data_IF_572521497227
#
_entry.id   IF_572521497227
#
_cell.length_a   1.000
_cell.length_b   1.000
_cell.length_c   1.000
_cell.angle_alpha   90.00
_cell.angle_beta   90.00
_cell.angle_gamma   90.00
#
_symmetry.space_group_name_H-M   'P 1'
#
loop_
_entity.id
_entity.type
_entity.pdbx_description
1 polymer ?
#
# COMPACT_ATOMS: atom_id res chain seq x y z
N UNK A 1 -31.25 -21.12 -0.19
CA UNK A 1 -29.43 -21.36 -0.60
C UNK A 1 -28.53 -20.47 -0.32
N UNK A 2 -28.18 -20.46 0.91
CA UNK A 2 -27.14 -19.49 0.77
C UNK A 2 -25.31 -19.67 0.35
N UNK A 3 -25.09 -18.77 -0.48
CA UNK A 3 -23.53 -19.43 -1.40
C UNK A 3 -22.93 -18.39 -0.54
N UNK A 4 -22.03 -19.07 0.33
CA UNK A 4 -21.28 -18.36 1.00
C UNK A 4 -19.57 -18.68 -0.05
N UNK A 5 -19.48 -17.16 -0.41
CA UNK A 5 -18.04 -16.83 -0.86
C UNK A 5 -17.34 -17.40 -0.22
N UNK A 6 -16.07 -18.00 -0.13
CA UNK A 6 -15.09 -19.02 -0.31
C UNK A 6 -14.05 -17.56 -0.05
N UNK A 7 -13.23 -16.94 1.12
CA UNK A 7 -12.47 -16.10 1.14
C UNK A 7 -11.29 -16.98 0.45
N UNK A 8 -10.15 -16.01 -0.28
CA UNK A 8 -9.25 -16.18 -0.77
C UNK A 8 -8.08 -16.98 -0.44
N UNK A 9 -8.23 -16.74 0.97
CA UNK A 9 -7.35 -17.72 2.17
C UNK A 9 -7.68 -19.00 2.61
N UNK A 10 -9.07 -19.13 2.12
CA UNK A 10 -9.98 -20.69 2.23
C UNK A 10 -9.60 -21.55 0.80
N UNK A 11 -9.85 -20.95 -0.04
CA UNK A 11 -9.28 -21.24 -1.55
C UNK A 11 -8.00 -21.74 -1.62
N UNK A 12 -7.52 -21.41 -1.53
CA UNK A 12 -5.88 -21.85 -1.16
C UNK A 12 -5.41 -22.96 -0.40
N UNK A 13 -6.67 -23.55 0.55
CA UNK A 13 -5.84 -24.32 1.62
C UNK A 13 -7.06 -25.41 1.42
N UNK A 14 -8.35 -25.85 0.04
CA UNK A 14 -8.58 -26.98 -0.13
C UNK A 14 -8.61 -27.49 -1.55
N UNK A 15 -7.47 -26.83 -2.01
CA UNK A 15 -6.93 -27.11 -3.50
C UNK A 15 -6.13 -28.46 -2.95
N UNK A 16 -5.58 -29.34 -2.10
CA UNK A 16 -5.76 -30.32 -1.63
C UNK A 16 -6.01 -31.63 -1.43
N UNK A 17 -6.54 -32.36 -2.32
CA UNK A 17 -6.75 -33.67 -2.21
C UNK A 17 -7.79 -34.32 -3.28
N UNK A 18 -7.42 -34.61 -4.51
CA UNK A 18 -8.16 -35.45 -5.80
C UNK A 18 -7.06 -36.44 -6.50
N UNK A 19 -6.30 -37.43 -6.02
CA UNK A 19 -5.81 -38.15 -7.19
C UNK A 19 -6.62 -39.67 -7.23
N UNK A 20 -6.43 -39.39 -8.65
CA UNK A 20 -7.20 -40.21 -9.56
C UNK A 20 -6.46 -41.11 -10.24
N UNK A 21 -5.64 -41.96 -10.16
CA UNK A 21 -4.80 -42.50 -10.67
C UNK A 21 -5.19 -42.88 -12.07
N UNK A 22 -3.99 -42.89 -12.87
CA UNK A 22 -4.23 -43.63 -14.21
C UNK A 22 -1.92 -44.03 -14.19
N UNK A 23 -2.09 -45.33 -14.18
CA UNK A 23 -0.83 -45.64 -14.17
C UNK A 23 -0.51 -45.77 -15.71
N UNK A 24 0.38 -44.98 -16.35
CA UNK A 24 1.50 -45.06 -17.58
C UNK A 24 2.43 -45.64 -17.43
N UNK A 25 3.17 -46.81 -17.92
CA UNK A 25 4.68 -46.40 -16.93
C UNK A 25 5.11 -46.02 -18.31
N UNK A 26 5.68 -44.83 -18.05
CA UNK A 26 6.71 -43.84 -19.37
C UNK A 26 7.78 -43.57 -18.17
N UNK A 27 9.12 -43.24 -18.34
CA UNK A 27 10.53 -43.69 -17.67
C UNK A 27 9.97 -41.74 -17.49
N UNK A 28 9.33 -41.38 -16.47
CA UNK A 28 9.52 -40.06 -16.21
C UNK A 28 10.18 -40.04 -14.57
N UNK A 29 11.23 -39.35 -14.77
CA UNK A 29 11.60 -38.73 -13.36
C UNK A 29 10.95 -38.02 -12.68
N UNK A 30 10.22 -39.20 -11.84
CA UNK A 30 9.40 -37.82 -10.39
C UNK A 30 10.64 -36.31 -10.63
N UNK A 31 10.01 -35.85 -10.28
CA UNK A 31 10.69 -34.39 -10.14
C UNK A 31 10.01 -34.25 -8.68
N UNK A 32 11.22 -34.16 -8.14
CA UNK A 32 11.38 -34.03 -6.89
C UNK A 32 10.96 -32.86 -6.58
N UNK A 33 9.40 -32.68 -5.68
CA UNK A 33 9.27 -31.41 -5.05
C UNK A 33 10.59 -31.28 -4.29
N UNK A 34 10.60 -29.38 -4.28
CA UNK A 34 11.83 -28.49 -3.73
C UNK A 34 11.29 -28.72 -2.26
N UNK A 35 10.34 -28.86 -1.91
CA UNK A 35 9.99 -29.20 -0.37
C UNK A 35 10.06 -30.76 0.28
N UNK A 36 10.61 -31.74 -0.87
CA UNK A 36 10.53 -33.05 -0.03
C UNK A 36 11.81 -33.09 1.09
N UNK A 37 12.53 -32.29 0.79
CA UNK A 37 13.78 -32.41 1.36
C UNK A 37 14.33 -30.55 1.95
N UNK A 38 13.61 -30.00 2.44
CA UNK A 38 13.46 -28.68 2.89
C UNK A 38 14.89 -28.37 4.19
N UNK A 39 15.38 -26.99 4.23
CA UNK A 39 16.99 -27.32 4.95
C UNK A 39 15.99 -27.25 6.69
N UNK A 40 16.70 -27.82 7.12
CA UNK A 40 16.66 -27.32 8.56
C UNK A 40 17.03 -26.38 9.44
N UNK A 41 17.03 -25.77 10.29
CA UNK A 41 16.74 -24.02 10.72
C UNK A 41 16.92 -24.18 12.04
N UNK A 42 18.21 -24.00 12.27
CA UNK A 42 18.62 -23.64 13.86
C UNK A 42 17.37 -22.48 14.51
N UNK A 43 17.07 -23.43 15.57
CA UNK A 43 16.28 -21.99 16.20
C UNK A 43 16.62 -21.06 17.12
N UNK A 44 17.56 -21.43 17.42
CA UNK A 44 18.21 -20.06 18.10
C UNK A 44 19.44 -19.21 17.23
N UNK A 45 19.63 -19.41 15.78
CA UNK A 45 20.20 -19.02 15.50
C UNK A 45 18.75 -17.63 14.44
N UNK A 46 18.00 -18.22 14.14
CA UNK A 46 16.56 -17.73 13.82
C UNK A 46 16.06 -16.58 14.57
N UNK A 47 16.30 -17.08 16.19
CA UNK A 47 15.98 -16.10 17.33
C UNK A 47 16.75 -14.63 16.85
N UNK A 48 18.21 -14.87 16.60
CA UNK A 48 19.07 -13.30 16.46
C UNK A 48 18.86 -12.89 15.31
N UNK A 49 17.78 -13.38 14.62
CA UNK A 49 17.86 -12.73 12.80
C UNK A 49 17.42 -10.84 12.85
N UNK A 50 16.49 -10.48 14.00
CA UNK A 50 15.52 -9.92 14.34
C UNK A 50 16.12 -8.80 15.32
N UNK A 51 17.77 -8.77 15.88
CA UNK A 51 18.24 -8.10 16.59
C UNK A 51 18.65 -6.80 15.72
N UNK A 52 19.47 -6.45 14.94
CA UNK A 52 19.29 -5.53 14.46
C UNK A 52 18.22 -4.57 14.16
N UNK A 53 18.49 -3.19 14.65
CA UNK A 53 17.05 -2.76 14.58
C UNK A 53 16.73 -1.88 13.12
N UNK A 54 15.50 -2.17 12.64
CA UNK A 54 14.80 -1.48 11.61
C UNK A 54 15.35 0.00 11.69
N UNK A 55 15.57 0.47 10.70
CA UNK A 55 15.55 2.19 10.61
C UNK A 55 14.93 2.74 10.34
N UNK A 56 14.85 4.29 11.60
CA UNK A 56 13.94 5.31 11.57
C UNK A 56 13.19 5.49 10.50
N UNK A 57 12.28 5.52 10.43
CA UNK A 57 10.85 6.01 9.18
C UNK A 57 11.46 6.89 8.93
N UNK A 58 11.82 7.82 7.98
CA UNK A 58 12.04 8.77 7.31
C UNK A 58 11.07 9.65 7.26
N UNK A 59 10.63 10.90 7.34
CA UNK A 59 9.65 12.14 6.52
C UNK A 59 9.54 12.01 5.41
N UNK A 60 9.16 11.84 4.25
CA UNK A 60 9.60 12.20 2.87
C UNK A 60 8.37 13.79 2.44
N UNK A 61 7.67 14.28 3.54
CA UNK A 61 7.36 15.19 3.37
C UNK A 61 8.23 16.71 4.08
N UNK A 62 8.04 17.66 2.64
CA UNK A 62 8.50 18.89 3.62
C UNK A 62 8.56 19.54 3.75
N UNK A 63 7.12 19.57 4.80
CA UNK A 63 5.89 19.89 5.70
C UNK A 63 5.28 19.22 6.87
N UNK A 64 5.27 19.65 8.09
CA UNK A 64 4.43 19.03 8.94
C UNK A 64 2.80 19.38 9.33
N UNK A 65 2.39 18.36 9.69
CA UNK A 65 1.08 18.56 9.75
C UNK A 65 0.77 19.27 10.81
N UNK A 66 0.00 20.69 11.13
CA UNK A 66 0.20 21.28 12.48
C UNK A 66 -0.64 20.46 13.44
N UNK A 67 -0.26 20.85 14.34
CA UNK A 67 -1.12 20.38 15.82
C UNK A 67 -2.73 20.62 16.04
N UNK A 68 -2.48 22.02 15.48
CA UNK A 68 -4.44 22.20 15.50
C UNK A 68 -5.09 21.27 14.75
N UNK A 69 -4.59 21.20 13.65
CA UNK A 69 -5.38 19.98 12.77
C UNK A 69 -4.91 18.75 13.14
N UNK A 70 -4.20 18.06 14.07
CA UNK A 70 -3.85 17.12 14.62
C UNK A 70 -4.90 17.18 15.70
N UNK A 71 -5.23 17.92 16.43
CA UNK A 71 -6.80 17.99 17.54
C UNK A 71 -7.61 17.93 16.82
N UNK A 72 -7.66 18.60 15.95
CA UNK A 72 -9.46 18.67 15.17
C UNK A 72 -9.88 17.47 14.47
N UNK A 73 -8.32 16.49 13.90
CA UNK A 73 -8.93 14.82 13.40
C UNK A 73 -9.04 14.64 14.92
N UNK A 74 -8.75 14.55 15.83
CA UNK A 74 -8.77 13.84 17.75
C UNK A 74 -10.16 14.14 18.04
N UNK A 75 -10.65 15.69 17.90
CA UNK A 75 -12.01 15.52 18.24
C UNK A 75 -13.01 15.41 17.34
N UNK A 76 -12.91 15.41 16.19
CA UNK A 76 -14.00 15.16 15.38
C UNK A 76 -14.05 13.31 15.97
N UNK A 77 -12.66 12.29 15.75
CA UNK A 77 -13.11 11.69 16.59
C UNK A 77 -13.83 10.98 17.60
N UNK A 78 -13.84 11.67 18.21
CA UNK A 78 -14.81 12.11 19.81
C UNK A 78 -15.94 12.19 19.50
N UNK A 79 -16.44 13.67 18.52
CA UNK A 79 -17.48 13.87 18.50
C UNK A 79 -18.69 12.56 17.38
N UNK A 80 -17.79 11.92 16.34
CA UNK A 80 -18.86 11.04 15.79
C UNK A 80 -18.56 9.57 16.95
N UNK A 81 -17.99 9.26 17.80
CA UNK A 81 -18.53 8.94 18.99
C UNK A 81 -19.13 8.68 19.61
N UNK A 82 -19.18 9.87 20.32
CA UNK A 82 -19.96 10.27 21.27
C UNK A 82 -21.41 9.59 21.36
N UNK A 83 -22.32 9.97 21.00
CA UNK A 83 -23.38 9.25 20.55
C UNK A 83 -23.70 7.64 20.88
N UNK A 84 -22.38 6.83 20.42
CA UNK A 84 -22.55 5.41 20.62
C UNK A 84 -22.35 5.16 22.32
N UNK A 85 -23.47 4.23 22.51
CA UNK A 85 -23.34 3.55 24.27
C UNK A 85 -21.86 3.24 24.19
N UNK A 86 -21.34 3.04 25.73
CA UNK A 86 -20.04 2.20 25.81
C UNK A 86 -20.42 1.94 27.21
N UNK A 87 -20.31 0.36 27.39
CA UNK A 87 -20.43 -0.78 26.77
C UNK A 87 -22.05 -0.90 25.54
N UNK A 88 -21.65 -1.23 24.12
CA UNK A 88 -22.78 -1.83 23.31
C UNK A 88 -23.29 -2.84 23.14
N UNK A 89 -24.55 -3.44 24.35
CA UNK A 89 -24.59 -4.56 24.80
C UNK A 89 -25.80 -5.17 24.07
N UNK A 90 -26.33 -6.43 24.15
CA UNK A 90 -27.15 -6.97 23.08
C UNK A 90 -28.54 -6.47 23.51
N UNK A 91 -29.03 -6.12 24.37
CA UNK A 91 -30.20 -4.95 24.69
C UNK A 91 -30.50 -3.90 24.06
N UNK A 92 -29.17 -3.31 23.55
CA UNK A 92 -29.52 -2.15 22.80
C UNK A 92 -29.12 -2.47 21.63
N UNK A 93 -28.31 -3.26 21.01
CA UNK A 93 -28.17 -3.74 19.58
C UNK A 93 -28.77 -4.98 19.96
N UNK A 94 -29.86 -5.76 19.64
CA UNK A 94 -29.79 -7.31 19.20
C UNK A 94 -28.85 -8.00 18.03
N UNK A 95 -29.07 -7.16 17.48
CA UNK A 95 -28.42 -8.22 15.86
C UNK A 95 -26.97 -8.13 16.32
N UNK A 96 -26.43 -9.46 16.78
CA UNK A 96 -24.78 -9.14 16.95
C UNK A 96 -23.78 -9.02 15.91
N UNK A 97 -24.29 -9.65 14.26
CA UNK A 97 -23.20 -9.04 13.76
C UNK A 97 -23.17 -7.65 13.37
N UNK A 98 -24.36 -6.75 13.25
CA UNK A 98 -24.31 -5.20 13.94
C UNK A 98 -23.54 -4.62 14.81
N UNK A 99 -23.95 -5.34 16.17
CA UNK A 99 -23.45 -4.87 17.55
C UNK A 99 -21.89 -5.04 17.28
N UNK A 100 -21.28 -6.05 16.73
CA UNK A 100 -19.86 -6.24 16.66
C UNK A 100 -19.32 -5.21 15.27
N UNK A 101 -20.15 -5.17 14.22
CA UNK A 101 -19.38 -4.06 13.56
C UNK A 101 -19.21 -2.57 13.76
N UNK A 102 -20.26 -2.07 14.69
CA UNK A 102 -19.81 -1.11 15.41
C UNK A 102 -18.57 -1.20 16.63
N UNK A 103 -18.89 -2.28 17.19
CA UNK A 103 -17.40 -2.49 18.33
C UNK A 103 -16.12 -2.00 17.51
N UNK A 104 -16.59 -2.91 16.65
CA UNK A 104 -14.89 -2.94 16.14
C UNK A 104 -14.60 -1.91 15.12
N UNK A 105 -15.38 -1.43 14.73
CA UNK A 105 -14.79 0.32 14.65
C UNK A 105 -15.10 0.89 15.31
N UNK A 106 -15.15 1.04 16.58
CA UNK A 106 -15.23 2.30 17.26
C UNK A 106 -13.92 1.70 17.90
N UNK A 107 -13.48 0.17 18.28
CA UNK A 107 -12.53 -0.03 18.89
C UNK A 107 -11.21 0.48 18.18
N UNK A 108 -11.08 0.17 16.35
CA UNK A 108 -10.05 0.35 15.06
C UNK A 108 -10.13 1.97 15.23
N UNK A 109 -10.89 3.03 15.19
CA UNK A 109 -10.65 3.98 15.62
C UNK A 109 -10.07 4.71 16.75
N UNK A 110 -10.68 4.03 17.94
CA UNK A 110 -9.31 4.79 18.83
C UNK A 110 -8.08 4.33 19.41
N UNK A 111 -7.42 2.67 18.51
CA UNK A 111 -6.55 2.54 18.24
C UNK A 111 -5.48 3.59 17.19
N UNK A 112 -6.61 4.20 15.97
CA UNK A 112 -5.76 4.86 15.05
C UNK A 112 -5.41 6.14 15.98
N UNK A 113 -6.43 6.22 16.70
CA UNK A 113 -5.87 8.07 17.41
C UNK A 113 -5.44 7.98 18.11
N UNK A 114 -4.60 6.81 18.59
CA UNK A 114 -3.73 6.89 19.88
C UNK A 114 -2.31 6.60 19.12
N UNK A 115 -2.61 5.78 18.06
CA UNK A 115 -1.26 5.66 17.11
C UNK A 115 -0.91 7.15 16.48
N UNK A 116 -1.88 7.57 16.08
CA UNK A 116 -1.95 9.58 15.88
C UNK A 116 -1.36 10.13 17.14
N UNK A 117 -1.80 9.92 18.22
CA UNK A 117 -1.12 10.51 19.47
C UNK A 117 0.33 9.92 19.47
N UNK A 118 0.79 8.60 19.53
CA UNK A 118 1.99 8.59 19.56
C UNK A 118 2.95 8.82 18.69
N UNK A 119 2.68 9.41 17.88
CA UNK A 119 3.55 9.95 16.50
C UNK A 119 3.35 11.76 16.58
N UNK A 120 2.86 11.55 17.05
CA UNK A 120 3.38 13.55 17.66
C UNK A 120 5.09 13.68 17.61
N UNK A 121 4.98 15.26 17.70
CA UNK A 121 6.47 15.52 17.26
C UNK A 121 7.37 15.12 16.06
N UNK A 122 8.68 13.75 16.48
CA UNK A 122 9.65 13.22 15.09
C UNK A 122 8.99 12.61 14.22
N UNK A 123 7.51 12.32 14.56
CA UNK A 123 7.22 11.14 13.26
C UNK A 123 6.94 12.11 12.53
N UNK A 124 7.33 10.64 11.17
CA UNK A 124 7.12 11.12 9.87
C UNK A 124 5.40 11.62 9.68
N UNK A 125 5.44 13.09 9.09
CA UNK A 125 3.91 13.89 8.54
C UNK A 125 2.74 12.25 8.05
N UNK A 126 3.28 11.65 6.69
CA UNK A 126 2.37 10.98 6.03
C UNK A 126 1.68 10.25 7.29
N UNK A 127 2.54 9.51 8.11
CA UNK A 127 2.20 8.90 9.44
C UNK A 127 1.23 9.03 9.92
N UNK A 128 1.27 10.28 10.56
CA UNK A 128 0.38 11.00 11.46
C UNK A 128 -0.89 10.93 10.71
N UNK A 129 -0.69 11.95 9.23
CA UNK A 129 -2.20 11.80 8.71
C UNK A 129 -2.73 10.28 8.10
N UNK A 130 -2.13 9.31 7.94
CA UNK A 130 -2.68 8.24 7.68
C UNK A 130 -3.47 7.64 8.84
N UNK A 131 -2.93 7.57 10.54
CA UNK A 131 -3.41 7.46 11.56
C UNK A 131 -4.49 8.72 11.65
N UNK A 132 -4.62 9.94 11.53
CA UNK A 132 -6.10 10.90 12.27
C UNK A 132 -7.19 10.56 10.74
N UNK A 133 -6.70 10.33 9.82
CA UNK A 133 -7.71 9.97 8.90
C UNK A 133 -8.14 8.41 8.87
N UNK A 134 -7.46 7.66 9.22
CA UNK A 134 -8.19 5.99 9.11
C UNK A 134 -8.76 6.74 10.36
N UNK A 135 -8.45 7.00 12.08
CA UNK A 135 -9.31 7.35 12.85
C UNK A 135 -10.86 7.73 12.78
N UNK A 136 -10.54 9.10 12.05
CA UNK A 136 -11.70 9.75 11.20
C UNK A 136 -13.02 8.51 10.73
N UNK A 137 -12.81 8.39 9.52
CA UNK A 137 -13.01 7.26 8.70
C UNK A 137 -14.00 5.96 9.92
N UNK A 138 -12.91 5.54 10.56
CA UNK A 138 -13.40 4.11 11.15
C UNK A 138 -14.66 4.66 12.54
N UNK A 139 -13.87 5.94 13.11
CA UNK A 139 -15.55 6.45 14.18
C UNK A 139 -16.57 6.72 13.34
N UNK A 140 -16.34 7.16 11.79
CA UNK A 140 -17.56 7.44 11.16
C UNK A 140 -18.31 6.15 10.84
N UNK A 141 -17.81 5.36 10.56
CA UNK A 141 -18.26 3.63 10.13
C UNK A 141 -19.07 2.96 11.74
N UNK A 142 -18.23 3.69 12.75
CA UNK A 142 -19.06 3.39 13.55
C UNK A 142 -20.31 4.38 14.17
N UNK A 143 -20.52 5.46 13.75
CA UNK A 143 -20.89 6.37 14.09
C UNK A 143 -22.43 6.03 12.71
N UNK A 144 -22.11 5.84 11.38
CA UNK A 144 -22.97 5.48 10.16
C UNK A 144 -23.97 4.26 10.69
N UNK A 145 -23.41 3.54 11.30
CA UNK A 145 -24.15 2.03 11.25
C UNK A 145 -24.68 2.13 12.70
N UNK A 146 -24.50 3.06 13.81
CA UNK A 146 -25.68 2.96 14.62
C UNK A 146 -26.46 4.10 14.12
N UNK A 147 -26.46 5.37 13.55
CA UNK A 147 -27.61 6.17 13.06
C UNK A 147 -28.42 5.70 12.43
N UNK A 148 -27.83 4.63 11.56
CA UNK A 148 -29.10 3.79 10.47
C UNK A 148 -30.01 2.72 11.25
N UNK A 149 -29.61 2.52 12.53
CA UNK A 149 -30.19 1.22 13.70
C UNK A 149 -31.07 2.25 14.41
N UNK A 150 -31.23 3.63 13.98
CA UNK A 150 -32.03 4.55 15.19
C UNK A 150 -32.90 5.36 14.17
N UNK A 151 -34.53 4.94 14.37
CA UNK A 151 -35.42 5.68 13.72
C UNK A 151 -35.27 7.78 13.94
N UNK A 152 -34.72 7.61 14.75
CA UNK A 152 -34.73 9.34 15.04
C UNK A 152 -33.40 10.50 14.55
N UNK A 153 -32.26 9.36 13.99
CA UNK A 153 -31.12 9.77 13.36
C UNK A 153 -31.30 9.39 11.95
N UNK A 154 -30.69 10.92 11.58
CA UNK A 154 -30.28 10.18 9.82
C UNK A 154 -28.75 9.66 9.73
N UNK A 155 -28.63 9.03 8.93
CA UNK A 155 -27.42 8.90 8.65
C UNK A 155 -26.66 9.98 7.83
N UNK A 156 -27.38 10.62 7.08
CA UNK A 156 -26.41 11.14 6.10
C UNK A 156 -26.27 12.85 7.07
N UNK A 157 -26.70 12.92 8.34
CA UNK A 157 -26.30 13.77 9.17
C UNK A 157 -25.00 13.67 9.96
N UNK A 158 -24.78 12.19 9.38
CA UNK A 158 -23.33 12.20 10.25
C UNK A 158 -22.48 12.65 10.00
N UNK A 159 -21.79 12.82 8.38
CA UNK A 159 -21.14 13.61 7.85
C UNK A 159 -21.67 14.02 6.81
N UNK A 160 -20.47 15.04 5.98
CA UNK A 160 -21.03 15.93 4.92
C UNK A 160 -21.83 15.01 3.87
N UNK A 161 -22.57 16.09 2.96
CA UNK A 161 -22.99 15.22 1.85
C UNK A 161 -22.11 15.00 1.03
N UNK A 162 -22.66 13.73 -0.43
CA UNK A 162 -21.82 13.79 -1.25
C UNK A 162 -21.19 14.47 -2.00
N UNK A 163 -21.98 15.44 -2.74
CA UNK A 163 -21.59 16.61 -3.55
C UNK A 163 -20.62 17.09 -2.14
N UNK A 164 -20.96 17.76 -1.47
CA UNK A 164 -20.10 18.51 -0.54
C UNK A 164 -18.82 17.95 -0.39
N UNK A 165 -18.61 16.67 -0.22
CA UNK A 165 -17.30 15.91 -0.18
C UNK A 165 -16.45 15.89 -1.45
N UNK A 166 -17.30 15.54 -2.27
CA UNK A 166 -16.00 15.87 -4.02
C UNK A 166 -15.87 17.23 -4.37
N UNK A 167 -16.46 18.21 -4.15
CA UNK A 167 -16.43 19.57 -4.37
C UNK A 167 -15.29 20.01 -3.49
N UNK A 168 -14.93 19.97 -2.65
CA UNK A 168 -13.69 19.80 -1.61
C UNK A 168 -12.86 19.26 -2.41
N UNK A 169 -12.73 17.90 -2.38
CA UNK A 169 -11.81 17.26 -3.27
C UNK A 169 -11.72 17.27 -4.48
N UNK A 170 -12.29 18.15 -5.56
CA UNK A 170 -12.15 18.64 -7.04
C UNK A 170 -11.43 20.29 -6.59
N UNK A 171 -11.52 21.02 -5.58
CA UNK A 171 -10.82 21.96 -5.14
C UNK A 171 -10.34 21.80 -5.28
N UNK A 172 -9.34 20.64 -3.98
CA UNK A 172 -7.73 20.64 -3.35
C UNK A 172 -7.11 20.32 -5.00
N UNK A 173 -8.03 18.99 -5.61
CA UNK A 173 -7.04 18.83 -7.26
C UNK A 173 -6.72 19.46 -8.17
N UNK A 174 -7.97 20.40 -8.15
CA UNK A 174 -7.75 21.90 -9.10
C UNK A 174 -6.50 22.76 -8.83
N UNK A 175 -6.33 22.97 -7.77
CA UNK A 175 -5.56 24.00 -6.95
C UNK A 175 -4.17 22.98 -7.26
N UNK A 176 -3.59 21.65 -7.39
CA UNK A 176 -2.31 21.27 -7.67
C UNK A 176 -2.17 20.58 -8.79
N UNK A 177 -1.02 20.29 -9.55
CA UNK A 177 0.10 21.36 -8.52
C UNK A 177 0.03 22.58 -8.54
N UNK A 178 1.00 23.43 -7.78
CA UNK A 178 0.82 24.74 -7.79
C UNK A 178 2.47 25.23 -8.04
N UNK A 179 2.91 25.81 -7.10
CA UNK A 179 4.78 25.90 -7.14
C UNK A 179 5.45 25.67 -6.18
N UNK A 180 6.68 25.43 -6.38
CA UNK A 180 7.32 24.44 -5.18
C UNK A 180 8.85 25.12 -5.47
N UNK A 181 9.84 24.45 -4.59
CA UNK A 181 10.96 25.13 -4.24
C UNK A 181 11.75 24.26 -5.69
N UNK A 182 11.28 23.31 -6.09
CA UNK A 182 12.06 22.97 -7.67
C UNK A 182 10.65 21.88 -7.74
N UNK A 183 11.27 21.20 -9.15
CA UNK A 183 10.08 20.24 -9.72
C UNK A 183 10.20 18.89 -8.62
N UNK A 184 11.41 18.01 -8.35
CA UNK A 184 11.54 16.98 -7.62
C UNK A 184 10.78 17.21 -6.18
N UNK A 185 11.09 18.73 -5.46
CA UNK A 185 10.00 18.63 -3.98
C UNK A 185 8.71 18.80 -4.63
N UNK A 186 8.45 19.47 -5.54
CA UNK A 186 6.46 19.55 -6.07
C UNK A 186 6.01 17.94 -6.21
N UNK A 187 7.16 16.93 -7.05
CA UNK A 187 6.61 15.47 -6.46
C UNK A 187 6.16 15.16 -5.05
N UNK A 188 7.22 15.46 -4.20
CA UNK A 188 6.79 14.83 -2.81
C UNK A 188 5.76 15.40 -2.13
N UNK A 189 5.89 16.78 -2.12
CA UNK A 189 4.58 17.63 -1.70
C UNK A 189 3.17 17.26 -2.30
N UNK A 190 2.73 17.46 -3.54
CA UNK A 190 2.05 17.26 -4.35
C UNK A 190 1.01 15.58 -4.67
N UNK A 191 2.03 14.66 -4.32
CA UNK A 191 1.60 13.59 -5.01
C UNK A 191 0.76 12.79 -3.95
N UNK A 192 0.56 13.04 -2.37
CA UNK A 192 -0.11 12.27 -1.72
C UNK A 192 -1.77 13.23 -1.59
N UNK A 193 -2.08 14.78 -1.77
CA UNK A 193 -3.10 14.97 -2.01
C UNK A 193 -3.63 15.07 -3.67
N UNK A 194 -2.67 14.97 -4.21
CA UNK A 194 -3.31 14.59 -6.11
C UNK A 194 -3.82 13.27 -6.10
N UNK A 195 -3.38 11.91 -5.31
CA UNK A 195 -3.57 10.69 -4.95
C UNK A 195 -5.28 10.75 -4.37
N UNK A 196 -5.17 11.46 -3.26
CA UNK A 196 -6.26 11.47 -2.88
C UNK A 196 -7.75 11.89 -3.76
N UNK A 197 -7.16 13.37 -4.58
CA UNK A 197 -8.60 13.65 -5.09
C UNK A 197 -8.52 12.71 -6.85
N UNK A 198 -7.66 12.42 -7.02
CA UNK A 198 -7.57 11.03 -7.95
C UNK A 198 -7.93 9.51 -7.62
N UNK A 199 -8.01 9.21 -6.76
CA UNK A 199 -8.68 7.85 -5.88
C UNK A 199 -10.51 8.29 -5.96
N UNK A 200 -10.35 9.54 -5.28
CA UNK A 200 -11.91 9.77 -4.72
C UNK A 200 -12.92 9.70 -5.83
N UNK A 201 -12.12 10.71 -7.39
CA UNK A 201 -13.18 11.27 -8.62
C UNK A 201 -13.27 9.85 -9.18
N UNK A 202 -12.68 8.89 -8.96
CA UNK A 202 -12.96 7.08 -9.45
C UNK A 202 -13.97 6.45 -8.68
N UNK A 203 -14.12 6.83 -7.30
CA UNK A 203 -14.76 5.99 -6.09
C UNK A 203 -16.16 6.76 -6.25
N UNK A 204 -17.33 5.43 -6.29
CA UNK A 204 -18.54 5.51 -6.18
C UNK A 204 -18.67 5.41 -4.85
N UNK A 205 -18.76 7.26 -4.71
CA UNK A 205 -19.76 7.13 -3.39
C UNK A 205 -20.88 7.11 -3.41
N UNK A 206 -20.94 6.26 -2.02
CA UNK A 206 -22.16 6.81 -1.48
C UNK A 206 -23.31 7.40 -0.79
N UNK A 207 -24.12 7.97 -0.69
CA UNK A 207 -25.08 8.56 0.44
C UNK A 207 -25.56 7.71 0.86
N UNK A 208 -24.80 7.91 2.49
CA UNK A 208 -25.72 7.24 3.94
C UNK A 208 -27.06 6.37 3.64
N UNK A 209 -27.51 7.52 3.43
CA UNK A 209 -29.40 7.94 3.28
C UNK A 209 -29.88 7.20 1.95
N UNK A 210 -28.98 7.34 1.15
CA UNK A 210 -29.15 6.28 0.24
C UNK A 210 -30.44 5.35 0.42
N UNK A 211 -31.58 4.61 -0.03
CA UNK A 211 -32.22 3.33 -0.33
C UNK A 211 -31.72 2.68 -0.06
N UNK A 212 -30.35 1.83 -0.86
CA UNK A 212 -29.42 0.79 -1.32
C UNK A 212 -28.79 1.36 -0.30
N UNK A 213 -28.39 1.65 1.21
CA UNK A 213 -27.40 2.23 2.24
C UNK A 213 -28.19 1.95 3.40
N UNK A 214 -29.53 2.97 3.38
CA UNK A 214 -29.82 3.16 4.73
C UNK A 214 -30.89 1.94 4.50
N UNK A 215 -31.15 0.79 4.02
CA UNK A 215 -31.48 -0.60 4.60
C UNK A 215 -30.97 -1.18 5.46
N UNK A 216 -29.52 -1.37 4.92
CA UNK A 216 -28.72 -1.79 5.68
C UNK A 216 -27.36 -0.75 6.19
N UNK A 217 -27.49 -1.24 7.69
CA UNK A 217 -26.79 -0.85 8.68
C UNK A 217 -25.22 -0.64 8.21
N UNK A 218 -24.43 -1.82 8.09
CA UNK A 218 -23.24 -2.02 7.43
C UNK A 218 -22.89 -0.85 6.09
N UNK A 219 -23.91 -1.05 5.45
CA UNK A 219 -23.66 -0.37 4.18
C UNK A 219 -23.55 1.30 4.64
N UNK A 220 -24.59 1.52 5.04
CA UNK A 220 -24.33 3.31 5.51
C UNK A 220 -23.33 3.51 6.56
N UNK A 221 -22.99 2.37 7.22
CA UNK A 221 -21.66 2.93 8.01
C UNK A 221 -20.34 3.13 6.83
N UNK A 222 -20.63 1.99 6.38
CA UNK A 222 -19.59 2.03 4.85
C UNK A 222 -19.39 3.26 4.20
N UNK A 223 -20.72 4.04 3.58
CA UNK A 223 -20.88 4.87 2.80
C UNK A 223 -20.79 6.20 4.11
N UNK A 224 -20.60 6.49 4.99
CA UNK A 224 -20.31 7.27 5.93
C UNK A 224 -18.52 7.30 6.13
N UNK A 225 -17.77 6.35 6.37
CA UNK A 225 -16.54 5.68 6.32
C UNK A 225 -16.14 6.63 5.13
N UNK A 226 -16.67 6.58 4.10
CA UNK A 226 -15.93 6.67 2.53
C UNK A 226 -16.12 8.35 2.58
N UNK A 227 -17.11 8.66 3.19
CA UNK A 227 -17.52 10.32 3.40
C UNK A 227 -16.42 10.98 3.89
N UNK A 228 -16.65 10.91 5.19
CA UNK A 228 -15.84 11.36 6.38
C UNK A 228 -14.17 11.08 5.93
N UNK A 229 -13.62 9.96 5.35
CA UNK A 229 -12.23 9.58 4.58
C UNK A 229 -11.82 10.87 3.71
N UNK A 230 -13.16 10.91 2.60
CA UNK A 230 -12.82 12.18 1.73
C UNK A 230 -12.83 13.67 2.20
N UNK A 231 -13.49 13.78 3.30
CA UNK A 231 -13.84 14.79 4.17
C UNK A 231 -12.37 15.43 4.97
N UNK A 232 -12.10 14.28 5.60
CA UNK A 232 -10.78 14.57 6.04
C UNK A 232 -9.12 14.49 5.49
N UNK A 233 -9.85 13.96 4.36
CA UNK A 233 -8.51 14.45 3.50
C UNK A 233 -8.30 15.76 2.50
N UNK A 234 -8.96 15.44 2.61
CA UNK A 234 -9.28 17.00 1.91
C UNK A 234 -9.35 18.53 2.45
N UNK A 235 -9.33 18.30 3.95
CA UNK A 235 -8.86 19.37 4.93
C UNK A 235 -7.15 19.25 5.33
N UNK A 236 -6.78 17.92 5.40
CA UNK A 236 -5.66 17.18 5.57
C UNK A 236 -4.67 17.85 4.39
N UNK A 237 -5.53 17.89 3.03
CA UNK A 237 -4.68 18.64 1.92
C UNK A 237 -4.32 20.08 1.99
N UNK A 238 -5.33 20.41 1.60
CA UNK A 238 -5.61 21.86 2.08
C UNK A 238 -4.50 22.32 2.89
N UNK A 239 -4.40 22.20 4.24
CA UNK A 239 -3.28 22.38 4.73
C UNK A 239 -2.00 22.33 5.02
N UNK A 240 -1.33 20.94 4.11
CA UNK A 240 -0.05 20.90 3.68
C UNK A 240 0.24 21.42 2.38
N UNK A 241 -0.82 21.94 1.66
CA UNK A 241 -0.50 22.52 0.23
C UNK A 241 -0.37 24.20 1.10
N UNK A 242 -1.35 24.87 1.35
CA UNK A 242 -1.65 26.06 2.19
C UNK A 242 0.34 26.25 2.94
N UNK A 243 0.39 25.20 4.08
CA UNK A 243 1.83 25.55 4.33
C UNK A 243 3.18 25.32 3.77
N UNK A 244 3.06 24.44 2.32
CA UNK A 244 3.96 24.31 2.12
C UNK A 244 4.09 25.71 0.86
N UNK A 245 3.33 26.02 0.29
CA UNK A 245 3.40 27.29 -0.68
C UNK A 245 3.82 28.00 0.47
N UNK A 246 3.35 28.67 1.92
CA UNK A 246 3.69 29.85 2.40
C UNK A 246 4.63 29.41 2.84
N UNK A 247 5.93 28.12 2.57
CA UNK A 247 7.10 28.06 3.14
C UNK A 247 8.09 28.46 2.44
N UNK A 248 7.86 28.73 0.79
CA UNK A 248 8.64 28.75 0.08
C UNK A 248 9.42 30.43 -0.35
N UNK A 249 10.77 30.53 -0.43
CA UNK A 249 11.30 31.59 -0.36
C UNK A 249 11.51 31.69 -2.06
N UNK A 250 11.73 30.90 -2.56
CA UNK A 250 11.69 31.19 -4.09
C UNK A 250 10.80 29.98 -5.06
N UNK A 251 9.60 30.60 -5.04
CA UNK A 251 8.35 29.65 -5.86
C UNK A 251 8.79 29.71 -7.06
N UNK A 252 8.59 28.37 -7.82
CA UNK A 252 8.40 27.93 -9.35
C UNK A 252 7.90 27.15 -9.67
N UNK A 253 7.02 27.23 -10.99
CA UNK A 253 5.80 26.61 -11.45
C UNK A 253 6.85 25.10 -11.60
N UNK A 254 6.01 24.03 -11.14
CA UNK A 254 6.54 22.74 -11.36
C UNK A 254 5.29 21.83 -12.28
N UNK A 255 4.09 22.65 -12.63
CA UNK A 255 2.95 21.48 -13.65
C UNK A 255 3.68 21.11 -14.52
N UNK A 256 4.02 22.27 -15.41
CA UNK A 256 4.74 21.45 -16.90
C UNK A 256 6.15 21.10 -16.75
N UNK A 257 7.20 21.27 -15.81
CA UNK A 257 8.32 20.43 -16.15
C UNK A 257 7.69 18.96 -15.59
N UNK A 258 6.68 18.71 -14.78
CA UNK A 258 5.94 17.63 -14.07
C UNK A 258 5.40 16.73 -15.21
N UNK A 259 4.84 17.54 -16.12
CA UNK A 259 3.86 16.78 -17.62
C UNK A 259 4.79 16.51 -18.65
N UNK A 260 5.81 17.76 -19.03
CA UNK A 260 7.09 17.04 -19.78
C UNK A 260 7.39 15.80 -19.16
N UNK A 261 8.41 15.58 -18.29
CA UNK A 261 8.90 14.27 -17.43
C UNK A 261 7.97 13.15 -17.73
N UNK A 262 6.82 13.23 -17.37
CA UNK A 262 5.92 12.31 -17.56
C UNK A 262 5.54 11.51 -19.27
N UNK A 263 6.10 12.50 -20.22
CA UNK A 263 5.97 12.48 -21.22
C UNK A 263 7.14 11.48 -21.76
N UNK A 264 8.56 11.98 -21.45
CA UNK A 264 9.58 11.36 -21.39
C UNK A 264 9.58 10.14 -20.64
N UNK A 265 9.20 9.56 -19.75
CA UNK A 265 8.93 8.65 -18.63
C UNK A 265 8.26 7.82 -19.13
N UNK A 266 6.62 7.89 -19.95
CA UNK A 266 5.38 6.67 -19.31
C UNK A 266 6.52 6.12 -20.73
N UNK A 267 6.27 6.44 -22.39
CA UNK A 267 6.63 5.42 -23.32
C UNK A 267 7.94 3.93 -22.33
N UNK A 268 8.55 4.26 -21.88
CA UNK A 268 9.51 3.42 -20.80
C UNK A 268 9.16 2.49 -20.29
N UNK A 269 7.95 2.67 -19.40
CA UNK A 269 7.15 1.83 -18.54
C UNK A 269 5.82 1.12 -19.15
N UNK A 270 5.30 2.06 -20.18
CA UNK A 270 4.42 1.15 -21.20
C UNK A 270 4.99 0.21 -22.22
N UNK A 271 6.37 0.27 -22.40
CA UNK A 271 6.71 -0.69 -23.45
C UNK A 271 7.22 -1.73 -22.91
N UNK A 272 7.51 -1.71 -21.64
CA UNK A 272 7.92 -2.71 -20.75
C UNK A 272 6.74 -3.64 -20.50
N UNK A 273 6.04 -2.65 -20.06
CA UNK A 273 4.48 -3.30 -19.61
C UNK A 273 3.75 -4.27 -20.73
N UNK A 274 3.81 -3.64 -22.14
CA UNK A 274 3.55 -4.67 -22.91
C UNK A 274 4.13 -5.60 -23.34
N UNK A 275 5.44 -5.35 -23.40
CA UNK A 275 6.62 -6.83 -23.38
C UNK A 275 6.57 -8.17 -22.40
N UNK A 276 5.78 -7.27 -21.03
CA UNK A 276 5.33 -8.46 -20.40
C UNK A 276 4.07 -9.00 -20.66
N UNK A 277 3.44 -8.44 -21.61
CA UNK A 277 1.50 -9.20 -21.85
C UNK A 277 1.96 -9.15 -23.13
N UNK A 278 2.37 -9.53 -23.82
CA UNK A 278 2.16 -10.32 -25.47
C UNK A 278 0.66 -10.77 -25.36
N UNK A 279 0.07 -10.22 -26.28
CA UNK A 279 -1.66 -10.61 -26.79
C UNK A 279 -2.52 -9.76 -26.66
N UNK A 280 -3.08 -9.53 -25.47
CA UNK A 280 -4.17 -8.66 -24.90
C UNK A 280 -3.86 -7.03 -24.36
N UNK A 281 -3.66 -6.11 -25.62
CA UNK A 281 -3.68 -4.57 -25.08
C UNK A 281 -4.82 -3.80 -24.40
N UNK A 282 -6.14 -4.41 -23.79
CA UNK A 282 -6.89 -3.87 -23.65
C UNK A 282 -6.78 -3.87 -21.87
N UNK A 283 -6.37 -4.81 -21.35
CA UNK A 283 -6.46 -4.79 -20.21
C UNK A 283 -5.90 -6.32 -19.64
N UNK A 284 -4.80 -6.75 -19.08
CA UNK A 284 -4.16 -7.91 -18.29
C UNK A 284 -5.53 -8.18 -17.02
N UNK A 285 -6.15 -9.40 -17.40
CA UNK A 285 -7.20 -9.46 -16.42
C UNK A 285 -6.41 -10.72 -15.54
N UNK A 286 -5.12 -11.14 -15.86
CA UNK A 286 -4.76 -12.42 -14.79
C UNK A 286 -3.54 -11.97 -14.76
N UNK A 287 -2.28 -12.03 -14.11
CA UNK A 287 -0.99 -12.68 -13.62
C UNK A 287 -0.66 -12.74 -14.79
N UNK A 288 0.36 -12.39 -15.53
CA UNK A 288 1.57 -13.58 -16.62
C UNK A 288 2.00 -14.74 -15.98
N UNK A 289 1.84 -15.91 -16.56
CA UNK A 289 2.75 -16.91 -16.18
C UNK A 289 3.96 -16.27 -16.08
N UNK A 290 4.51 -16.29 -15.29
CA UNK A 290 5.88 -15.87 -15.22
C UNK A 290 7.08 -16.82 -15.12
N UNK A 291 6.86 -18.13 -15.79
CA UNK A 291 7.88 -18.66 -16.60
C UNK A 291 8.00 -18.48 -18.28
N UNK A 292 7.41 -17.38 -18.61
CA UNK A 292 7.62 -16.87 -19.56
C UNK A 292 8.74 -15.91 -19.58
N UNK A 293 8.88 -15.70 -18.54
CA UNK A 293 10.18 -14.73 -17.94
C UNK A 293 11.41 -15.30 -17.97
N UNK A 294 11.62 -16.73 -17.63
CA UNK A 294 12.80 -17.13 -17.30
C UNK A 294 13.27 -17.92 -18.38
N UNK A 295 14.82 -18.06 -18.59
CA UNK A 295 15.75 -18.35 -19.20
C UNK A 295 15.57 -19.88 -18.95
N UNK A 296 15.47 -20.28 -18.12
CA UNK A 296 15.48 -21.68 -17.56
C UNK A 296 14.17 -22.36 -16.80
N UNK A 297 14.06 -23.45 -17.10
CA UNK A 297 13.04 -24.44 -16.34
C UNK A 297 13.19 -24.78 -15.04
N UNK A 298 12.08 -23.94 -14.65
CA UNK A 298 12.36 -23.86 -13.01
C UNK A 298 10.86 -24.76 -12.49
N UNK A 299 11.03 -25.60 -11.45
CA UNK A 299 9.77 -25.77 -10.45
C UNK A 299 9.00 -25.31 -9.93
N UNK A 300 8.04 -25.56 -10.26
CA UNK A 300 6.06 -24.71 -10.29
C UNK A 300 6.70 -24.52 -8.35
N UNK A 301 7.16 -25.08 -7.72
CA UNK A 301 7.01 -25.23 -6.30
C UNK A 301 8.31 -24.56 -5.64
N UNK A 302 9.06 -23.95 -6.55
CA UNK A 302 10.05 -23.10 -6.47
C UNK A 302 10.52 -22.04 -5.88
N UNK A 303 11.07 -21.29 -4.72
CA UNK A 303 10.68 -20.29 -3.88
C UNK A 303 11.19 -19.02 -4.46
N UNK A 304 11.99 -19.25 -5.48
CA UNK A 304 11.76 -17.53 -6.53
C UNK A 304 11.01 -17.71 -7.60
N UNK A 305 10.05 -18.19 -7.78
CA UNK A 305 9.44 -18.09 -8.22
C UNK A 305 7.59 -17.39 -7.32
N UNK A 306 7.95 -17.88 -6.65
CA UNK A 306 6.76 -17.22 -5.50
C UNK A 306 7.12 -15.43 -5.53
N UNK A 307 8.59 -15.45 -5.05
CA UNK A 307 9.12 -13.85 -5.16
C UNK A 307 8.77 -13.04 -6.43
N UNK A 308 9.20 -13.80 -7.49
CA UNK A 308 9.34 -13.08 -9.12
C UNK A 308 7.40 -13.06 -9.37
N UNK A 309 6.39 -13.24 -8.69
CA UNK A 309 5.42 -13.32 -8.76
C UNK A 309 4.52 -12.56 -8.38
N UNK A 310 5.41 -11.88 -6.77
CA UNK A 310 5.21 -11.03 -5.88
C UNK A 310 5.91 -9.17 -6.61
N UNK A 311 7.33 -9.88 -6.68
CA UNK A 311 8.02 -8.72 -7.21
C UNK A 311 7.28 -8.34 -8.83
N UNK A 312 6.55 -8.79 -9.16
CA UNK A 312 5.52 -8.52 -10.93
C UNK A 312 4.53 -7.82 -10.26
N UNK A 313 4.01 -8.46 -9.41
CA UNK A 313 2.93 -7.94 -8.38
C UNK A 313 2.70 -6.28 -8.05
N UNK A 314 4.03 -6.14 -7.58
CA UNK A 314 4.67 -4.71 -7.61
C UNK A 314 4.60 -3.91 -8.57
N UNK A 315 5.22 -4.10 -9.64
CA UNK A 315 4.96 -3.53 -10.79
C UNK A 315 3.56 -2.92 -11.28
N UNK A 316 2.94 -4.41 -11.52
CA UNK A 316 2.08 -4.70 -12.25
C UNK A 316 0.85 -3.53 -11.10
N UNK A 317 0.91 -3.13 -10.07
CA UNK A 317 -0.25 -2.52 -9.44
C UNK A 317 0.28 -0.86 -10.10
N UNK A 318 1.91 -0.83 -10.04
CA UNK A 318 1.76 0.65 -10.01
C UNK A 318 2.08 0.67 -11.59
N UNK A 319 2.41 0.31 -12.15
CA UNK A 319 2.40 0.31 -13.92
C UNK A 319 0.81 0.47 -14.37
N UNK A 320 -0.05 -0.15 -14.15
CA UNK A 320 -1.73 0.17 -13.99
C UNK A 320 -2.01 2.16 -14.34
N UNK A 321 -1.46 2.33 -12.72
CA UNK A 321 -1.83 3.93 -12.13
C UNK A 321 -0.55 4.99 -13.20
N UNK A 322 0.45 4.34 -14.00
CA UNK A 322 1.20 5.07 -14.77
C UNK A 322 0.17 5.33 -15.83
N UNK A 323 0.67 6.74 -16.67
CA UNK A 323 -0.30 7.16 -17.74
C UNK A 323 -0.50 6.34 -19.02
N UNK A 324 0.09 5.67 -18.77
CA UNK A 324 0.07 4.29 -20.08
C UNK A 324 -0.96 3.52 -20.05
N UNK A 325 -1.88 3.11 -18.67
CA UNK A 325 -3.06 2.20 -18.54
C UNK A 325 -4.13 2.98 -18.97
N UNK A 326 -3.88 4.37 -18.83
CA UNK A 326 -5.00 5.10 -19.05
C UNK A 326 -4.65 6.32 -20.18
N UNK A 327 -4.66 6.01 -21.38
CA UNK A 327 -4.83 7.37 -22.44
C UNK A 327 -5.74 8.37 -22.12
N UNK A 328 -7.13 8.10 -21.37
CA UNK A 328 -7.97 9.30 -21.20
C UNK A 328 -7.62 9.84 -20.60
N UNK A 329 -6.59 9.28 -19.69
CA UNK A 329 -6.19 10.72 -18.51
C UNK A 329 -5.47 11.66 -18.60
N UNK A 330 -6.00 12.62 -19.34
CA UNK A 330 -4.99 14.21 -19.16
C UNK A 330 -5.04 14.33 -17.87
N UNK A 331 -3.43 13.96 -17.44
CA UNK A 331 -3.31 13.30 -16.19
C UNK A 331 -3.44 14.89 -15.19
N UNK A 332 -4.69 15.28 -15.13
CA UNK A 332 -4.75 16.08 -13.39
C UNK A 332 -3.64 16.40 -12.26
N UNK A 333 -3.21 15.36 -12.38
CA UNK A 333 -2.33 14.75 -11.03
C UNK A 333 -0.88 14.54 -11.06
N UNK A 334 0.03 15.02 -12.14
CA UNK A 334 1.20 14.64 -12.96
C UNK A 334 2.82 14.29 -11.39
N UNK A 335 2.26 15.35 -10.19
CA UNK A 335 3.29 14.66 -9.29
C UNK A 335 2.98 13.22 -8.69
N UNK A 336 1.46 12.87 -8.42
CA UNK A 336 1.40 11.22 -7.97
C UNK A 336 1.63 10.63 -9.29
N UNK A 337 1.31 10.74 -10.57
CA UNK A 337 1.90 10.03 -11.92
C UNK A 337 3.10 9.90 -11.65
N UNK A 338 3.81 10.70 -11.54
CA UNK A 338 5.53 10.29 -11.27
C UNK A 338 5.94 9.62 -10.58
N UNK A 339 5.66 10.53 -9.63
CA UNK A 339 6.01 8.57 -8.09
C UNK A 339 5.42 7.48 -8.63
N UNK A 340 4.33 7.48 -9.13
CA UNK A 340 3.68 6.18 -9.56
C UNK A 340 4.49 5.66 -10.54
N UNK A 341 5.35 6.67 -11.66
CA UNK A 341 6.42 6.19 -12.79
C UNK A 341 7.60 5.67 -11.98
N UNK A 342 8.06 6.61 -11.02
CA UNK A 342 9.20 6.32 -10.27
C UNK A 342 9.47 4.85 -9.34
N UNK A 343 7.90 4.72 -8.97
CA UNK A 343 7.93 3.27 -8.52
C UNK A 343 7.86 2.43 -9.17
N UNK A 344 7.46 2.66 -10.30
CA UNK A 344 7.15 1.23 -11.50
C UNK A 344 8.71 1.26 -11.95
N UNK A 345 9.56 2.49 -11.99
CA UNK A 345 11.01 2.04 -12.85
C UNK A 345 11.63 1.48 -11.48
N UNK A 346 11.36 1.65 -10.61
CA UNK A 346 12.59 0.62 -9.02
C UNK A 346 11.76 -0.45 -9.29
N UNK A 347 10.30 -0.82 -9.12
CA UNK A 347 9.72 -2.40 -9.26
C UNK A 347 10.75 -2.83 -10.01
N UNK A 348 10.05 -2.40 -11.34
CA UNK A 348 10.82 -3.37 -12.31
C UNK A 348 12.36 -3.59 -12.21
N UNK A 349 13.22 -2.75 -12.21
CA UNK A 349 14.53 -3.14 -12.24
C UNK A 349 14.98 -4.17 -10.90
N UNK A 350 13.84 -3.69 -10.16
CA UNK A 350 13.67 -5.16 -8.37
C UNK A 350 13.43 -6.19 -9.53
N UNK A 351 12.43 -6.25 -10.25
CA UNK A 351 12.10 -7.59 -11.10
C UNK A 351 13.43 -7.99 -11.81
N UNK A 352 13.69 -7.82 -12.44
CA UNK A 352 15.08 -7.79 -13.72
C UNK A 352 16.19 -8.24 -12.90
N UNK A 353 16.00 -7.90 -11.71
CA UNK A 353 17.43 -8.04 -10.58
C UNK A 353 17.04 -9.60 -10.01
N UNK A 354 15.94 -9.67 -9.45
CA UNK A 354 15.30 -11.54 -8.94
C UNK A 354 15.26 -12.58 -10.17
N UNK A 355 14.96 -11.58 -11.48
CA UNK A 355 14.93 -12.52 -12.79
C UNK A 355 16.33 -13.69 -12.45
N UNK A 356 17.27 -12.46 -12.81
CA UNK A 356 18.63 -12.66 -13.67
C UNK A 356 19.19 -13.44 -12.55
N UNK A 357 19.20 -13.26 -10.60
CA UNK A 357 19.45 -14.59 -9.92
C UNK A 357 19.00 -15.49 -10.21
N UNK A 358 17.72 -15.91 -10.62
CA UNK A 358 16.94 -17.13 -10.63
C UNK A 358 17.44 -17.63 -12.30
N UNK A 359 17.81 -17.04 -13.17
CA UNK A 359 18.41 -17.30 -14.31
C UNK A 359 19.66 -18.21 -13.86
N UNK A 360 20.56 -17.10 -13.37
CA UNK A 360 22.01 -17.53 -12.86
C UNK A 360 22.07 -18.95 -12.10
N UNK A 361 20.89 -19.27 -11.52
CA UNK A 361 20.98 -20.50 -10.73
C UNK A 361 20.83 -20.11 -9.11
N UNK A 362 20.18 -19.18 -8.69
CA UNK A 362 19.88 -19.13 -7.41
C UNK A 362 19.05 -19.41 -6.87
N UNK A 363 18.65 -20.34 -6.15
CA UNK A 363 17.86 -21.21 -5.62
C UNK A 363 16.74 -20.21 -4.89
N UNK A 364 17.17 -18.73 -4.56
CA UNK A 364 16.28 -17.96 -3.50
C UNK A 364 15.73 -18.32 -2.34
N UNK A 365 16.70 -19.40 -1.85
CA UNK A 365 16.11 -20.61 -0.77
C UNK A 365 16.98 -20.25 0.13
N UNK A 366 16.45 -19.70 1.69
CA UNK A 366 18.07 -19.94 2.66
C UNK A 366 18.34 -21.02 2.99
N UNK A 367 19.69 -21.30 2.64
CA UNK A 367 20.50 -22.69 2.78
C UNK A 367 20.51 -23.07 4.77
N UNK A 368 20.27 -21.69 5.63
CA UNK A 368 20.05 -21.86 6.92
C UNK A 368 19.99 -20.01 7.67
N UNK A 369 19.65 -20.63 9.14
CA UNK A 369 19.46 -19.09 9.65
C UNK A 369 20.90 -18.13 9.34
N UNK A 370 22.19 -18.41 9.41
CA UNK A 370 22.73 -17.31 8.75
C UNK A 370 22.43 -16.16 7.37
N UNK A 371 22.06 -17.68 6.72
CA UNK A 371 21.55 -16.89 5.05
C UNK A 371 20.13 -16.20 5.20
N UNK A 372 19.50 -16.27 6.02
CA UNK A 372 18.34 -15.67 6.27
C UNK A 372 18.29 -13.93 6.70
N UNK A 373 19.83 -13.94 7.94
CA UNK A 373 20.33 -12.94 8.49
C UNK A 373 21.01 -12.10 7.68
N UNK A 374 22.00 -12.71 6.63
CA UNK A 374 22.70 -11.65 5.69
C UNK A 374 21.45 -11.00 4.41
N UNK A 375 20.52 -12.03 4.52
CA UNK A 375 19.08 -11.09 3.69
C UNK A 375 18.83 -9.78 4.29
N UNK A 376 18.38 -10.08 5.33
CA UNK A 376 17.96 -9.05 6.43
C UNK A 376 18.52 -7.78 6.47
N UNK A 377 20.14 -7.91 6.62
CA UNK A 377 21.19 -7.03 6.86
C UNK A 377 21.56 -6.35 5.44
N UNK A 378 21.84 -7.36 4.09
CA UNK A 378 21.27 -6.58 3.43
C UNK A 378 20.47 -5.63 2.43
N UNK A 379 19.16 -5.88 3.32
CA UNK A 379 17.72 -5.43 2.88
C UNK A 379 17.92 -3.96 3.71
N UNK A 380 18.38 -4.38 5.05
CA UNK A 380 18.33 -3.00 6.04
C UNK A 380 19.67 -2.27 5.41
N UNK A 381 20.68 -2.75 5.24
CA UNK A 381 21.64 -1.60 4.47
C UNK A 381 21.11 -1.15 2.77
N UNK A 382 20.38 -1.60 2.07
CA UNK A 382 19.80 -0.79 1.49
C UNK A 382 19.10 0.27 1.72
N UNK A 383 18.35 -0.20 2.58
CA UNK A 383 17.05 1.17 3.30
C UNK A 383 17.90 2.18 3.88
N UNK A 384 19.03 1.76 5.01
CA UNK A 384 19.55 2.62 5.59
C UNK A 384 20.08 3.92 4.07
N UNK A 385 20.56 3.26 3.14
CA UNK A 385 21.10 4.40 2.18
C UNK A 385 20.06 4.88 1.47
N UNK A 386 18.86 4.71 1.75
CA UNK A 386 17.81 5.64 0.99
C UNK A 386 17.22 6.10 1.96
N UNK A 387 17.18 6.30 3.93
CA UNK A 387 17.13 7.08 4.37
C UNK A 387 18.15 8.46 4.65
N UNK A 388 19.27 7.95 4.03
CA UNK A 388 19.94 8.76 4.34
C UNK A 388 20.58 9.78 3.13
N UNK A 389 19.95 9.15 2.03
CA UNK A 389 19.85 10.06 1.22
C UNK A 389 19.57 11.76 0.83
N UNK A 390 19.97 12.46 0.21
CA UNK A 390 19.49 13.97 0.27
C UNK A 390 18.45 13.51 -0.57
N UNK A 391 18.16 12.66 -1.75
CA UNK A 391 17.26 12.99 -2.83
C UNK A 391 15.42 12.36 -2.21
N UNK A 392 14.85 13.25 -2.20
CA UNK A 392 13.42 13.31 -1.58
C UNK A 392 12.29 11.67 -2.21
N UNK A 393 12.77 11.45 -3.24
CA UNK A 393 11.86 10.29 -4.18
C UNK A 393 12.92 9.07 -3.24
N UNK A 394 14.00 9.01 -2.93
CA UNK A 394 14.89 8.33 -2.27
C UNK A 394 14.00 7.64 -1.11
N UNK A 395 14.22 9.09 0.47
CA UNK A 395 13.64 8.96 1.27
C UNK A 395 12.16 8.63 0.89
N UNK A 396 11.77 8.78 0.25
CA UNK A 396 10.26 8.36 0.42
C UNK A 396 9.54 6.64 0.00
N UNK A 397 11.06 6.07 -1.16
CA UNK A 397 10.96 4.43 -1.00
C UNK A 397 11.36 4.40 0.11
N UNK A 398 12.08 4.76 1.09
CA UNK A 398 12.26 4.38 2.29
C UNK A 398 11.38 4.37 3.62
N UNK A 399 10.46 5.09 3.29
CA UNK A 399 9.31 5.24 4.11
C UNK A 399 8.34 4.22 4.14
N UNK A 400 8.15 3.91 2.90
CA UNK A 400 7.69 2.80 2.51
C UNK A 400 7.91 1.24 3.05
N UNK A 401 9.42 1.10 2.39
CA UNK A 401 10.05 -0.01 2.74
C UNK A 401 10.30 -0.42 4.06
N UNK A 402 10.64 0.27 4.74
CA UNK A 402 10.74 0.45 6.64
C UNK A 402 9.89 -0.46 7.35
N UNK A 403 8.20 -0.13 7.16
CA UNK A 403 7.95 -1.21 7.73
C UNK A 403 6.99 -2.41 6.74
N UNK A 404 7.64 -2.57 5.97
CA UNK A 404 7.71 -3.94 5.16
C UNK A 404 8.63 -5.22 5.72
N UNK A 405 9.79 -4.79 6.65
CA UNK A 405 10.15 -5.63 7.90
C UNK A 405 9.21 -6.40 8.86
N UNK A 406 8.26 -5.52 9.14
CA UNK A 406 7.25 -6.28 10.28
C UNK A 406 6.77 -7.33 10.01
N UNK A 407 6.46 -7.27 8.76
CA UNK A 407 5.90 -9.18 8.39
C UNK A 407 7.01 -9.88 8.27
N UNK A 408 8.08 -10.07 8.18
CA UNK A 408 9.23 -11.39 7.83
C UNK A 408 9.38 -10.89 9.48
N UNK A 409 9.76 -10.11 10.01
CA UNK A 409 10.03 -10.02 11.63
C UNK A 409 9.33 -11.14 12.32
N UNK A 410 8.01 -10.41 12.44
CA UNK A 410 6.76 -11.50 13.27
C UNK A 410 6.96 -13.06 12.82
N UNK A 411 7.45 -13.16 11.71
CA UNK A 411 7.64 -14.43 11.67
C UNK A 411 8.41 -15.45 12.50
N UNK A 412 9.48 -14.70 12.94
CA UNK A 412 10.61 -14.90 13.76
C UNK A 412 10.27 -14.38 15.37
N UNK A 413 9.36 -13.59 15.51
CA UNK A 413 9.20 -13.53 16.87
C UNK A 413 8.24 -14.47 17.28
N UNK A 414 7.75 -15.20 16.57
CA UNK A 414 5.95 -16.14 16.83
C UNK A 414 6.50 -17.59 17.77
N UNK A 415 7.84 -17.67 17.73
CA UNK A 415 8.14 -18.82 18.39
C UNK A 415 9.46 -19.83 18.06
N UNK A 416 9.72 -20.66 19.08
CA UNK A 416 11.16 -21.35 18.38
C UNK A 416 11.13 -22.33 17.95
N UNK A 417 10.52 -22.41 16.59
CA UNK A 417 10.38 -23.29 15.34
C UNK A 417 8.98 -22.80 14.62
N UNK A 418 9.59 -21.97 13.46
CA UNK A 418 8.81 -21.31 12.66
C UNK A 418 8.38 -22.34 11.90
N UNK A 419 7.18 -22.59 10.76
CA UNK A 419 7.40 -22.77 9.64
C UNK A 419 8.25 -22.55 8.63
N UNK A 420 9.06 -23.59 8.23
CA UNK A 420 10.18 -23.54 7.15
C UNK A 420 9.90 -22.64 6.12
N UNK A 421 8.36 -22.82 5.78
CA UNK A 421 7.67 -22.05 4.60
C UNK A 421 7.58 -20.80 4.78
N UNK A 422 7.29 -20.55 5.97
CA UNK A 422 7.19 -19.11 6.61
C UNK A 422 8.59 -18.47 6.43
N UNK A 423 9.63 -19.18 6.78
CA UNK A 423 11.15 -19.04 6.72
C UNK A 423 11.23 -18.67 5.09
N UNK A 424 11.26 -19.26 4.43
CA UNK A 424 11.69 -18.96 3.04
C UNK A 424 10.77 -17.77 2.33
N UNK A 425 9.07 -17.43 3.02
CA UNK A 425 8.68 -16.23 2.60
C UNK A 425 9.41 -15.51 3.47
N UNK A 426 10.01 -15.32 4.33
CA UNK A 426 10.68 -13.76 5.09
C UNK A 426 11.65 -13.57 4.76
N UNK A 427 12.44 -14.83 4.38
CA UNK A 427 13.86 -14.52 3.45
C UNK A 427 13.27 -14.05 2.43
N UNK A 428 12.52 -14.37 1.14
CA UNK A 428 12.27 -13.89 0.07
C UNK A 428 11.49 -12.12 -0.07
N UNK A 429 11.25 -11.63 1.04
CA UNK A 429 10.70 -10.73 1.11
C UNK A 429 11.33 -9.91 1.48
N UNK A 430 12.67 -10.02 2.35
CA UNK A 430 14.07 -9.51 2.67
C UNK A 430 15.03 -9.62 1.24
N UNK A 431 14.80 -10.23 0.68
CA UNK A 431 15.49 -10.32 -0.82
C UNK A 431 14.61 -9.18 -1.93
N UNK A 432 13.50 -9.04 -1.90
CA UNK A 432 12.43 -7.82 -2.55
C UNK A 432 12.83 -6.69 -1.78
N UNK A 433 13.08 -6.19 -0.56
CA UNK A 433 13.38 -4.82 -0.02
C UNK A 433 14.48 -4.71 -0.20
N UNK A 434 15.54 -5.65 -0.51
CA UNK A 434 16.66 -5.07 -0.88
C UNK A 434 16.83 -4.68 -2.32
N UNK A 435 16.14 -5.48 -3.20
CA UNK A 435 16.12 -5.47 -4.80
C UNK A 435 15.54 -4.21 -4.89
N UNK A 436 14.32 -3.61 -4.33
CA UNK A 436 13.74 -2.69 -4.44
C UNK A 436 14.48 -1.51 -4.05
N UNK A 437 15.27 -1.61 -2.77
CA UNK A 437 15.73 -0.33 -2.35
C UNK A 437 17.30 0.07 -2.91
N UNK A 438 17.77 -0.95 -3.65
CA UNK A 438 18.87 -0.80 -4.85
C UNK A 438 18.34 -0.22 -5.87
N UNK A 439 17.52 -0.64 -6.10
CA UNK A 439 17.12 -0.36 -7.39
C UNK A 439 16.48 1.38 -7.44
N UNK A 440 16.26 2.02 -6.23
CA UNK A 440 15.34 3.12 -6.27
C UNK A 440 16.37 4.31 -6.55
N UNK A 441 17.75 4.61 -6.27
CA UNK A 441 18.62 5.71 -6.50
C UNK A 441 18.64 5.74 -8.50
N UNK A 442 18.86 5.00 -9.13
CA UNK A 442 18.56 4.83 -10.90
C UNK A 442 17.26 4.89 -11.36
N UNK A 443 15.67 4.73 -10.64
CA UNK A 443 14.57 5.19 -10.78
C UNK A 443 14.67 7.02 -11.01
N UNK A 444 15.28 7.48 -9.24
CA UNK A 444 15.53 8.54 -8.71
C UNK A 444 15.85 9.40 -10.13
N UNK A 445 17.48 9.05 -10.35
CA UNK A 445 18.17 9.87 -11.56
C UNK A 445 17.24 9.91 -12.80
N UNK A 446 16.55 8.37 -13.57
CA UNK A 446 15.87 9.30 -14.19
C UNK A 446 14.53 10.48 -13.85
N UNK A 447 13.69 9.83 -13.10
CA UNK A 447 12.84 10.99 -13.05
C UNK A 447 13.60 12.41 -12.74
N UNK A 448 15.00 12.70 -12.06
CA UNK A 448 15.30 13.81 -11.78
C UNK A 448 15.74 14.84 -13.21
N UNK A 449 16.82 13.44 -14.36
CA UNK A 449 17.10 14.11 -15.47
C UNK A 449 15.69 14.27 -16.09
N UNK A 450 14.62 13.91 -16.13
CA UNK A 450 13.34 13.45 -16.63
C UNK A 450 13.01 15.84 -16.47
N UNK A 451 12.46 15.78 -15.47
CA UNK A 451 12.40 17.20 -14.65
C UNK A 451 13.15 18.07 -15.04
N UNK A 452 14.23 18.34 -15.55
CA UNK A 452 15.32 18.79 -15.88
C UNK A 452 16.43 19.66 -14.52
N UNK A 453 15.79 18.76 -13.74
CA UNK A 453 16.74 19.33 -12.16
C UNK A 453 17.93 19.13 -12.29
#
# INVERSE_FOLDING_TARGET
MSDRGLTRREALRTGGAATLGVALAGCGRTRQSYWDDPPSFDAAGLADVTDAAVPTRPDPMPMRLPEERVAALSDRVGALLSPIPDPLTSEIVPNGTIRAAIVDAREAARDARRRMGDLRGDAPTLSVVEAGVDACAQAARAAGCWAAIHADRDPDEVTLTRSTALGRMDDLGNALPDAASGPQAGVVAYAPPERWAGVTRRRRLVTPGAPSAAANPLRAGRATCDLERTRAQAAVGDDLRERYVASLSDPVAVAEPMRAALSALAPRVEDRFRAMHEGDTERPRSYPDVDAYLSRDVPRDHPGRGLLVDAFGDFFDFARFAPVAWPAFDPPHPAWTLRATHRSLATLSAFDAIRARIDDGDDLFPADAAAVADAREAALSAVRALVESEASLDRWTAWRLTPAFSSPDETFASGPDPDRRAVAEAFGEYVRIEAVARATPDATASVVDALGD
#
